data_IF_774677739496
#
_entry.id   IF_774677739496
#
_cell.length_a   1.000
_cell.length_b   1.000
_cell.length_c   1.000
_cell.angle_alpha   90.00
_cell.angle_beta   90.00
_cell.angle_gamma   90.00
#
_symmetry.space_group_name_H-M   'P 1'
#
loop_
_entity.id
_entity.type
_entity.pdbx_description
1 polymer ?
#
# COMPACT_ATOMS: atom_id res chain seq x y z
N UNK A 1 -57.23 4.70 -19.14
CA UNK A 1 -58.01 4.40 -18.09
C UNK A 1 -57.73 3.07 -17.10
N UNK A 2 -56.95 3.54 -16.08
CA UNK A 2 -56.88 2.58 -14.71
C UNK A 2 -57.92 1.60 -14.66
N UNK A 3 -56.79 0.57 -14.03
CA UNK A 3 -57.07 0.35 -12.26
C UNK A 3 -55.98 -0.82 -11.73
N UNK A 4 -54.81 0.00 -11.35
CA UNK A 4 -53.94 0.14 -9.76
C UNK A 4 -54.53 -0.98 -8.89
N UNK A 5 -53.01 -2.08 -8.90
CA UNK A 5 -52.41 -2.34 -8.08
C UNK A 5 -53.41 -3.28 -7.03
N UNK A 6 -52.63 -4.76 -6.68
CA UNK A 6 -52.43 -5.22 -5.11
C UNK A 6 -51.15 -5.63 -5.07
N UNK A 7 -50.34 -5.09 -3.85
CA UNK A 7 -49.34 -5.64 -3.63
C UNK A 7 -49.35 -6.82 -2.95
N UNK A 8 -48.21 -7.61 -2.97
CA UNK A 8 -47.99 -8.95 -1.93
C UNK A 8 -46.79 -8.81 -1.44
N UNK A 9 -46.39 -8.59 -0.33
CA UNK A 9 -45.51 -8.20 0.36
C UNK A 9 -45.06 -9.27 0.79
N UNK A 10 -44.36 -10.58 0.39
CA UNK A 10 -43.49 -11.52 1.10
C UNK A 10 -43.07 -11.38 1.62
N UNK A 11 -42.79 -11.42 3.65
CA UNK A 11 -41.86 -11.54 3.66
C UNK A 11 -41.51 -13.15 4.11
N UNK A 12 -40.20 -13.28 3.65
CA UNK A 12 -39.54 -14.20 4.33
C UNK A 12 -38.17 -13.94 5.57
N UNK A 13 -38.42 -14.89 6.76
CA UNK A 13 -38.04 -15.55 7.41
C UNK A 13 -36.55 -15.32 7.14
N UNK A 14 -35.69 -15.48 8.51
CA UNK A 14 -34.30 -14.86 8.47
C UNK A 14 -34.09 -16.42 8.50
N UNK A 15 -32.53 -17.00 7.86
CA UNK A 15 -31.27 -17.96 7.71
C UNK A 15 -30.80 -17.53 8.82
N UNK A 16 -29.94 -17.50 10.12
CA UNK A 16 -29.06 -17.48 10.50
C UNK A 16 -27.62 -18.11 9.72
N UNK A 17 -26.78 -17.44 8.72
CA UNK A 17 -25.91 -18.28 8.52
C UNK A 17 -24.63 -17.93 9.82
N UNK A 18 -24.34 -19.44 10.50
CA UNK A 18 -23.13 -19.78 11.44
C UNK A 18 -22.63 -19.68 11.19
N UNK A 19 -21.81 -18.45 12.04
CA UNK A 19 -20.44 -18.21 12.24
C UNK A 19 -19.21 -19.51 12.23
N UNK A 20 -19.20 -20.07 10.98
CA UNK A 20 -17.46 -20.95 10.83
C UNK A 20 -16.31 -19.80 10.86
N UNK A 21 -15.43 -20.19 12.03
CA UNK A 21 -14.49 -19.11 11.89
C UNK A 21 -13.58 -19.64 11.21
N UNK A 22 -13.22 -18.99 10.51
CA UNK A 22 -12.11 -19.40 8.92
C UNK A 22 -11.08 -18.99 9.57
N UNK A 23 -10.09 -20.24 9.76
CA UNK A 23 -8.76 -20.00 10.49
C UNK A 23 -8.04 -19.84 9.19
N UNK A 24 -7.66 -18.47 8.94
CA UNK A 24 -7.00 -18.38 8.23
C UNK A 24 -5.69 -18.54 8.78
N UNK A 25 -4.70 -19.55 8.41
CA UNK A 25 -3.28 -19.73 8.69
C UNK A 25 -2.42 -19.27 8.13
N UNK A 26 -2.15 -17.77 8.39
CA UNK A 26 -1.27 -16.97 8.13
C UNK A 26 0.34 -17.51 8.31
N UNK A 27 0.59 -18.19 7.45
CA UNK A 27 2.16 -18.24 7.39
C UNK A 27 2.95 -17.64 7.97
N UNK A 28 4.32 -17.35 8.83
CA UNK A 28 5.17 -16.04 8.94
C UNK A 28 5.89 -15.75 7.92
N UNK A 29 5.52 -14.80 6.70
CA UNK A 29 6.02 -14.15 5.83
C UNK A 29 8.10 -14.15 7.10
N UNK A 30 9.18 -14.61 5.82
CA UNK A 30 10.44 -14.75 6.87
C UNK A 30 10.89 -13.66 5.74
N UNK A 31 11.18 -11.83 6.47
CA UNK A 31 11.09 -11.21 5.49
C UNK A 31 12.75 -11.10 5.33
N UNK A 32 12.80 -10.95 4.17
CA UNK A 32 14.06 -10.78 3.72
C UNK A 32 14.82 -9.17 4.01
N UNK A 33 15.82 -8.97 5.15
CA UNK A 33 16.05 -7.79 5.44
C UNK A 33 16.96 -7.00 4.69
N UNK A 34 17.02 -7.76 2.99
CA UNK A 34 17.67 -6.91 1.80
C UNK A 34 17.19 -5.42 1.22
N UNK A 35 18.36 -4.14 1.21
CA UNK A 35 17.42 -3.09 0.94
C UNK A 35 16.38 -3.72 -0.93
N UNK A 36 15.40 -2.78 -0.91
CA UNK A 36 14.19 -3.17 -1.35
C UNK A 36 14.93 -1.93 -2.62
N UNK A 37 14.31 -2.31 -3.86
CA UNK A 37 14.57 -1.06 -5.06
C UNK A 37 13.06 -1.34 -5.23
N UNK A 38 12.57 0.11 -5.12
CA UNK A 38 10.88 0.28 -5.97
C UNK A 38 11.14 1.12 -7.12
N UNK A 39 10.72 0.53 -8.31
CA UNK A 39 10.92 1.55 -9.80
C UNK A 39 9.06 1.56 -9.67
N UNK A 40 8.79 3.24 -9.80
CA UNK A 40 7.49 3.60 -10.19
C UNK A 40 7.18 4.08 -11.36
N UNK A 41 6.46 3.46 -11.84
CA UNK A 41 6.05 3.91 -12.97
C UNK A 41 5.10 4.66 -13.06
N UNK A 42 4.95 5.78 -13.73
CA UNK A 42 3.73 6.85 -13.76
C UNK A 42 2.39 6.48 -14.43
N UNK A 43 2.73 5.87 -15.22
CA UNK A 43 1.43 5.28 -16.40
C UNK A 43 1.27 3.27 -15.96
N UNK A 44 1.86 3.08 -14.74
CA UNK A 44 1.84 1.36 -14.36
C UNK A 44 0.49 1.64 -13.70
N UNK A 45 -0.03 -0.15 -13.83
CA UNK A 45 -0.63 -0.20 -12.41
C UNK A 45 -0.50 0.39 -10.99
N UNK A 46 -1.05 0.41 -10.49
CA UNK A 46 -0.91 0.67 -8.40
C UNK A 46 -0.61 -0.74 -7.84
N UNK A 47 1.02 -0.71 -7.33
CA UNK A 47 1.63 -2.08 -7.02
C UNK A 47 1.49 -1.51 -5.70
N UNK A 48 0.69 -2.50 -5.16
CA UNK A 48 1.27 -2.66 -2.83
C UNK A 48 2.31 -3.99 -3.15
N UNK A 49 2.98 -3.87 -1.58
CA UNK A 49 4.37 -4.32 -1.62
C UNK A 49 3.73 -4.22 0.45
N UNK A 50 3.44 -5.26 0.52
CA UNK A 50 2.80 -5.58 1.42
C UNK A 50 4.02 -5.63 2.69
N UNK A 51 4.08 -5.39 3.85
CA UNK A 51 5.41 -5.44 4.97
C UNK A 51 4.82 -5.57 6.37
N UNK A 52 5.18 -6.62 7.25
CA UNK A 52 4.68 -6.96 8.90
C UNK A 52 6.21 -6.59 9.50
N UNK A 53 5.40 -5.86 10.54
CA UNK A 53 6.61 -5.16 11.32
C UNK A 53 6.78 -6.69 12.30
N UNK A 54 7.97 -6.57 13.08
CA UNK A 54 8.67 -8.00 13.98
C UNK A 54 8.26 -7.73 14.89
N UNK A 55 8.06 -7.02 15.33
CA UNK A 55 8.00 -6.45 16.60
C UNK A 55 6.88 -5.36 17.31
N UNK A 56 6.30 -5.04 18.03
CA UNK A 56 5.85 -3.85 18.35
C UNK A 56 6.87 -2.71 18.59
N UNK A 57 5.92 -1.20 18.34
CA UNK A 57 6.72 -0.03 18.35
C UNK A 57 7.10 0.54 16.92
N UNK A 58 8.04 1.07 16.73
CA UNK A 58 8.75 1.94 15.61
C UNK A 58 9.42 0.86 14.59
N UNK A 59 8.42 1.61 13.68
CA UNK A 59 9.20 0.46 11.89
C UNK A 59 9.80 1.11 11.44
N UNK A 60 10.89 1.34 10.99
CA UNK A 60 11.98 2.05 9.85
C UNK A 60 11.93 1.12 8.60
N UNK A 61 11.62 1.76 7.45
CA UNK A 61 11.40 0.94 6.35
C UNK A 61 12.73 2.17 5.41
N UNK A 62 13.22 1.41 4.94
CA UNK A 62 14.54 1.83 4.00
C UNK A 62 14.38 1.14 2.64
N UNK A 63 14.62 2.09 1.52
CA UNK A 63 14.10 1.71 0.37
C UNK A 63 14.81 2.81 -0.56
N UNK A 64 15.27 1.99 -1.77
CA UNK A 64 15.29 3.31 -3.35
C UNK A 64 14.11 3.00 -3.84
N UNK A 65 14.05 4.38 -4.54
CA UNK A 65 12.80 5.01 -5.50
C UNK A 65 13.24 5.71 -6.72
N UNK A 66 13.12 4.90 -7.29
CA UNK A 66 13.16 5.61 -9.13
C UNK A 66 11.98 5.77 -9.95
N UNK A 67 11.92 7.27 -10.98
CA UNK A 67 10.32 7.26 -11.53
C UNK A 67 10.78 7.39 -13.26
N UNK A 68 11.14 5.95 -13.80
CA UNK A 68 11.57 6.13 -15.02
C UNK A 68 10.33 7.46 -15.97
N UNK A 69 11.09 8.03 -16.78
CA UNK A 69 10.29 9.55 -17.24
C UNK A 69 9.91 10.44 -16.98
N UNK A 70 9.93 10.63 -15.29
CA UNK A 70 10.17 11.80 -14.85
C UNK A 70 10.82 12.78 -15.63
N UNK A 71 10.42 14.26 -15.34
CA UNK A 71 11.32 15.51 -16.01
C UNK A 71 10.76 16.83 -15.64
N UNK A 72 11.18 17.13 -15.07
CA UNK A 72 10.67 18.69 -14.55
C UNK A 72 10.86 19.74 -16.16
N UNK A 73 11.50 19.45 -16.97
CA UNK A 73 11.13 20.30 -17.66
C UNK A 73 9.94 19.98 -18.94
N UNK A 74 9.10 18.69 -18.40
CA UNK A 74 8.23 18.91 -19.41
C UNK A 74 7.03 18.49 -18.19
N UNK A 75 6.27 19.34 -18.74
CA UNK A 75 4.80 19.91 -17.86
C UNK A 75 4.12 18.31 -18.03
N UNK A 76 3.61 18.01 -16.72
CA UNK A 76 3.13 16.62 -16.53
C UNK A 76 3.71 15.16 -16.39
N UNK A 77 4.98 15.95 -16.39
CA UNK A 77 6.44 14.75 -16.49
C UNK A 77 7.04 14.79 -14.52
N UNK A 78 6.59 15.67 -14.12
CA UNK A 78 7.43 16.44 -12.85
C UNK A 78 7.65 15.13 -11.61
N UNK A 79 6.73 14.41 -11.31
CA UNK A 79 7.48 13.27 -10.37
C UNK A 79 6.26 12.35 -10.45
N UNK A 80 6.57 11.35 -9.26
CA UNK A 80 5.53 10.14 -9.43
C UNK A 80 5.83 10.17 -7.95
N UNK A 81 4.55 9.53 -6.84
CA UNK A 81 3.93 9.19 -5.60
C UNK A 81 3.83 8.01 -5.14
N UNK A 82 4.46 8.01 -4.43
CA UNK A 82 4.38 6.52 -3.35
C UNK A 82 3.73 6.72 -2.15
N UNK A 83 2.24 5.95 -2.12
CA UNK A 83 1.53 6.50 -0.62
C UNK A 83 2.38 5.09 0.18
N UNK A 84 2.22 5.47 1.47
CA UNK A 84 2.60 4.60 2.60
C UNK A 84 1.60 4.57 3.30
N UNK A 85 0.98 3.18 3.85
CA UNK A 85 -0.18 3.07 4.72
C UNK A 85 0.23 2.24 5.68
N UNK A 86 0.07 1.97 6.90
CA UNK A 86 0.07 1.00 8.03
C UNK A 86 -1.33 0.36 8.62
N UNK A 87 -1.34 -0.91 8.61
CA UNK A 87 -2.98 -1.04 8.57
C UNK A 87 -3.56 -0.14 8.25
N UNK A 88 -3.78 -0.40 6.75
CA UNK A 88 -4.71 -0.20 6.01
C UNK A 88 -5.16 1.31 5.83
N UNK A 89 -4.70 2.06 6.71
CA UNK A 89 -4.39 3.21 7.36
C UNK A 89 -3.65 4.38 6.47
N UNK A 90 -3.84 5.56 5.54
CA UNK A 90 -2.78 6.07 5.18
C UNK A 90 -1.42 6.94 5.99
N UNK A 91 -0.74 6.96 6.07
CA UNK A 91 0.19 7.54 7.15
C UNK A 91 0.92 9.01 6.22
N UNK A 92 1.64 8.55 5.04
CA UNK A 92 2.35 9.93 4.25
C UNK A 92 2.46 9.39 3.23
N UNK A 93 2.46 10.41 1.84
CA UNK A 93 3.20 10.45 0.63
C UNK A 93 4.82 10.75 0.61
N UNK A 94 5.60 9.68 -0.50
CA UNK A 94 7.18 10.01 -0.53
C UNK A 94 6.97 10.16 -2.38
N UNK A 95 7.19 11.75 -2.30
CA UNK A 95 7.44 12.42 -4.00
C UNK A 95 8.62 11.81 -4.42
N UNK A 96 8.59 11.20 -5.55
CA UNK A 96 9.95 10.32 -6.41
C UNK A 96 10.06 11.64 -7.98
N UNK A 97 11.04 12.29 -7.51
CA UNK A 97 11.08 13.65 -8.47
C UNK A 97 12.08 12.72 -9.70
N UNK A 98 13.07 11.92 -9.84
CA UNK A 98 13.81 11.37 -10.61
C UNK A 98 13.69 10.10 -11.23
N UNK A 99 14.74 9.85 -12.26
CA UNK A 99 14.69 8.61 -12.94
C UNK A 99 15.57 7.69 -12.11
N UNK A 100 16.66 8.07 -11.40
CA UNK A 100 17.79 7.54 -10.63
C UNK A 100 17.41 7.39 -9.24
N UNK A 101 17.23 6.20 -9.15
CA UNK A 101 17.60 5.14 -7.64
C UNK A 101 17.99 6.54 -6.56
N UNK A 102 17.54 7.58 -5.73
CA UNK A 102 17.84 8.32 -5.10
C UNK A 102 18.27 6.98 -3.45
N UNK A 103 19.54 6.90 -3.20
CA UNK A 103 20.52 6.59 -2.52
C UNK A 103 20.17 6.99 -0.93
N UNK A 104 20.12 6.22 -0.16
CA UNK A 104 19.92 6.03 1.60
C UNK A 104 21.39 7.30 1.78
N UNK A 105 21.25 8.40 2.31
CA UNK A 105 22.74 8.64 3.07
C UNK A 105 23.06 7.85 4.02
N UNK A 106 24.29 7.39 3.26
CA UNK A 106 25.29 6.86 4.69
C UNK A 106 25.05 6.92 5.92
N UNK A 107 24.18 6.40 6.66
CA UNK A 107 24.08 6.30 8.29
C UNK A 107 25.93 6.50 8.82
N UNK A 108 25.19 7.94 9.44
CA UNK A 108 26.60 8.79 10.32
C UNK A 108 27.10 7.41 11.26
N UNK A 109 28.33 7.37 11.24
CA UNK A 109 28.84 6.57 12.51
C UNK A 109 28.93 6.99 13.53
N UNK A 110 28.27 6.10 14.44
CA UNK A 110 27.97 6.24 15.85
C UNK A 110 29.14 6.92 16.59
N UNK A 111 29.07 7.96 17.07
CA UNK A 111 31.02 7.84 17.55
C UNK A 111 30.80 7.21 19.20
N UNK A 112 31.41 5.91 19.34
CA UNK A 112 31.33 5.60 20.86
C UNK A 112 31.68 6.75 21.78
N UNK A 113 31.07 6.40 22.76
CA UNK A 113 31.09 7.89 24.10
C UNK A 113 32.42 7.34 24.93
#
# INVERSE_FOLDING_TARGET
MRNRARHAVLALTGAALAGAPLLLAVSPATAAGAPGVITVHRDGPARSLPFTARRDGEAVISFAASAPGVSWARKGAESAVVAISVDGRHVTDLVVPSSEPVAEPRPRARRPR
#
